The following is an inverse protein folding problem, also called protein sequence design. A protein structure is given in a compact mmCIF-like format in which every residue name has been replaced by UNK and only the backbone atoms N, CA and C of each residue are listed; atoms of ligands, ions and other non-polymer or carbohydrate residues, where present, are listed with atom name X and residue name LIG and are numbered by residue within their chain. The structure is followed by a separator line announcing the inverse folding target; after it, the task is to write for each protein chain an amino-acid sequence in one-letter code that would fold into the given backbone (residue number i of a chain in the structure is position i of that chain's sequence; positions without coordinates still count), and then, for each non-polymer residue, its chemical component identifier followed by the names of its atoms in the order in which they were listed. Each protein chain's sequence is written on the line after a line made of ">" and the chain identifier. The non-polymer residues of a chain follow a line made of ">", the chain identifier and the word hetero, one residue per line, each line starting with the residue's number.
data_IF_478703852117
#
_entry.id   IF_478703852117
#
_cell.length_a   1.000
_cell.length_b   1.000
_cell.length_c   1.000
_cell.angle_alpha   90.00
_cell.angle_beta   90.00
_cell.angle_gamma   90.00
#
_symmetry.space_group_name_H-M   'P 1'
#
loop_
_entity.id
_entity.type
_entity.pdbx_description
1 polymer ?
#
# COMPACT_ATOMS: atom_id res chain seq x y z
N UNK A 1 -15.07 4.82 -17.72
CA UNK A 1 -15.34 5.86 -18.04
C UNK A 1 -14.55 6.68 -18.09
N UNK A 2 -13.49 7.27 -19.38
CA UNK A 2 -12.55 8.22 -18.82
C UNK A 2 -12.72 9.03 -18.32
N UNK A 3 -12.84 10.05 -17.08
CA UNK A 3 -12.61 11.45 -16.94
C UNK A 3 -11.55 12.05 -16.97
N UNK A 4 -11.62 12.51 -18.26
CA UNK A 4 -10.43 13.64 -18.61
C UNK A 4 -10.66 14.74 -17.20
N UNK A 5 -9.13 15.16 -17.28
CA UNK A 5 -9.10 16.20 -16.27
C UNK A 5 -9.56 17.53 -16.83
N UNK A 6 -10.45 18.01 -16.54
CA UNK A 6 -11.75 19.40 -16.77
C UNK A 6 -10.67 20.60 -16.66
N UNK A 7 -10.41 21.11 -17.69
CA UNK A 7 -9.58 22.45 -17.69
C UNK A 7 -10.37 23.46 -17.23
N UNK A 8 -10.40 24.01 -16.47
CA UNK A 8 -10.34 25.10 -15.28
C UNK A 8 -12.81 25.40 -15.82
N UNK A 9 -13.04 25.06 -14.69
CA UNK A 9 -14.60 24.65 -14.08
C UNK A 9 -14.79 26.20 -13.43
N UNK A 10 -15.96 26.79 -13.28
CA UNK A 10 -16.71 27.89 -12.89
C UNK A 10 -17.10 27.35 -11.45
N UNK A 11 -17.12 27.97 -10.56
CA UNK A 11 -17.04 28.01 -9.22
C UNK A 11 -18.76 27.55 -9.38
N UNK A 12 -19.47 28.10 -9.55
CA UNK A 12 -21.14 27.98 -9.55
C UNK A 12 -21.10 26.03 -10.05
N UNK A 13 -20.78 25.88 -11.25
CA UNK A 13 -20.29 24.11 -11.77
C UNK A 13 -20.14 23.31 -10.87
N UNK A 14 -18.90 24.00 -10.34
CA UNK A 14 -18.17 22.98 -8.79
C UNK A 14 -18.65 22.89 -8.15
N UNK A 15 -19.99 24.17 -7.00
CA UNK A 15 -20.51 23.92 -6.26
C UNK A 15 -21.78 22.73 -6.34
N UNK A 16 -21.72 22.36 -8.25
CA UNK A 16 -23.36 21.83 -8.07
C UNK A 16 -22.68 20.42 -7.53
N UNK A 17 -21.25 20.20 -8.60
CA UNK A 17 -20.65 18.70 -8.80
C UNK A 17 -20.21 18.18 -6.95
N UNK A 18 -20.05 19.18 -6.15
CA UNK A 18 -19.31 18.77 -4.97
C UNK A 18 -20.97 18.27 -4.17
N UNK A 19 -21.88 18.84 -4.67
CA UNK A 19 -23.42 18.57 -4.00
C UNK A 19 -23.83 17.03 -4.39
N UNK A 20 -23.36 16.49 -6.05
CA UNK A 20 -23.39 15.20 -6.89
C UNK A 20 -22.73 13.90 -5.62
N UNK A 21 -21.71 14.27 -5.24
CA UNK A 21 -20.56 13.58 -4.70
C UNK A 21 -20.13 12.28 -5.08
N UNK A 22 -20.20 12.45 -6.26
CA UNK A 22 -19.13 12.00 -7.55
C UNK A 22 -17.77 12.13 -7.14
N UNK A 23 -16.89 11.55 -7.56
CA UNK A 23 -15.53 11.36 -7.32
C UNK A 23 -15.08 12.69 -8.30
N UNK A 24 -13.89 13.49 -7.90
CA UNK A 24 -14.18 14.91 -8.64
C UNK A 24 -12.20 15.25 -8.72
N UNK A 25 -12.19 15.91 -9.71
CA UNK A 25 -10.31 16.59 -9.97
C UNK A 25 -10.62 17.49 -10.54
N UNK A 26 -10.15 18.63 -9.94
CA UNK A 26 -9.78 20.50 -10.70
C UNK A 26 -8.45 20.37 -11.15
N UNK A 27 -8.39 21.17 -12.21
CA UNK A 27 -7.05 22.14 -12.22
C UNK A 27 -7.69 23.52 -12.30
N UNK A 28 -7.20 24.16 -11.38
CA UNK A 28 -7.38 25.76 -11.30
C UNK A 28 -6.43 26.46 -11.24
N UNK A 29 -6.26 27.66 -12.39
CA UNK A 29 -5.15 28.30 -12.45
C UNK A 29 -4.28 27.08 -13.02
N UNK A 30 -3.16 27.63 -12.92
CA UNK A 30 -1.75 26.81 -13.94
C UNK A 30 -1.41 25.66 -12.60
N UNK A 31 -1.09 26.07 -11.50
CA UNK A 31 -0.34 24.90 -10.62
C UNK A 31 -1.54 24.58 -9.52
N UNK A 32 -2.38 24.70 -8.71
CA UNK A 32 -3.79 24.54 -8.25
C UNK A 32 -4.53 23.27 -8.64
N UNK A 33 -4.43 22.50 -7.97
CA UNK A 33 -5.32 21.02 -8.24
C UNK A 33 -6.43 20.48 -7.23
N UNK A 34 -7.46 20.33 -6.94
CA UNK A 34 -8.51 19.84 -6.40
C UNK A 34 -8.92 18.80 -6.33
N UNK A 35 -8.80 17.51 -5.83
CA UNK A 35 -9.07 16.57 -5.62
C UNK A 35 -10.05 16.02 -4.59
N UNK A 36 -11.44 16.22 -4.87
CA UNK A 36 -12.42 15.20 -3.68
C UNK A 36 -13.05 14.17 -4.28
N UNK A 37 -12.76 12.71 -3.55
CA UNK A 37 -13.02 11.58 -3.75
C UNK A 37 -14.79 11.53 -3.75
N UNK A 38 -15.16 12.15 -2.62
CA UNK A 38 -17.02 11.74 -1.52
C UNK A 38 -16.74 13.34 -1.50
N UNK A 39 -18.15 14.07 -0.98
CA UNK A 39 -18.90 14.63 0.19
C UNK A 39 -18.11 13.83 1.55
N UNK A 40 -16.99 14.72 1.56
CA UNK A 40 -16.59 14.84 3.16
C UNK A 40 -16.30 16.41 3.74
N UNK A 41 -16.71 16.18 5.18
CA UNK A 41 -16.69 17.39 5.77
C UNK A 41 -15.46 17.86 6.18
N UNK A 42 -14.23 17.49 5.62
CA UNK A 42 -13.05 17.94 5.72
C UNK A 42 -12.09 18.17 3.86
N UNK A 43 -10.96 19.00 4.48
CA UNK A 43 -10.14 19.15 3.35
C UNK A 43 -8.81 19.57 3.81
N UNK A 44 -7.79 18.54 3.39
CA UNK A 44 -6.96 18.97 3.47
C UNK A 44 -6.04 19.78 2.92
N UNK A 45 -5.52 21.03 3.02
CA UNK A 45 -4.62 22.05 2.14
C UNK A 45 -3.25 22.03 2.43
N UNK A 46 -2.48 22.02 1.37
CA UNK A 46 -1.03 22.21 0.64
C UNK A 46 -0.86 23.28 0.39
N UNK A 47 -0.11 24.27 0.41
CA UNK A 47 0.38 25.96 -0.05
C UNK A 47 1.90 25.69 -0.59
N UNK A 48 1.99 25.53 -1.95
CA UNK A 48 3.46 25.50 -2.32
C UNK A 48 4.50 26.70 -1.95
N UNK A 49 5.49 26.50 -0.88
CA UNK A 49 6.29 27.52 -1.10
C UNK A 49 7.13 28.36 -2.40
N UNK A 50 7.82 29.60 -2.31
CA UNK A 50 8.27 29.83 -3.22
C UNK A 50 9.64 28.40 -3.68
N UNK A 51 9.75 28.02 -3.49
CA UNK A 51 10.78 26.66 -3.45
C UNK A 51 9.72 25.48 -3.81
N UNK A 52 9.90 24.36 -4.67
CA UNK A 52 8.72 23.58 -4.72
C UNK A 52 9.57 22.36 -3.39
N UNK A 53 8.58 22.00 -2.64
CA UNK A 53 8.86 20.93 -1.73
C UNK A 53 7.85 19.98 -1.71
N UNK A 54 8.52 18.76 -2.70
CA UNK A 54 7.90 17.29 -2.63
C UNK A 54 7.76 16.47 -2.14
N UNK A 55 8.57 16.86 -0.97
CA UNK A 55 8.22 15.92 0.38
C UNK A 55 7.04 16.27 1.06
N UNK A 56 6.92 17.34 1.27
CA UNK A 56 5.48 17.81 2.51
C UNK A 56 4.82 17.84 1.41
N UNK A 57 4.42 17.91 -0.22
CA UNK A 57 3.26 17.84 -0.46
C UNK A 57 3.09 16.19 -0.99
N UNK A 58 3.66 15.56 -0.59
CA UNK A 58 3.48 14.06 -1.16
C UNK A 58 2.77 13.21 0.37
N UNK A 59 2.76 13.98 1.61
CA UNK A 59 2.93 13.85 2.64
C UNK A 59 0.73 13.69 2.61
N UNK A 60 0.16 14.76 2.18
CA UNK A 60 -0.99 15.16 1.95
C UNK A 60 -1.40 14.61 0.79
N UNK A 61 -1.12 14.33 -0.35
CA UNK A 61 -1.88 13.63 -1.39
C UNK A 61 -2.80 12.34 -1.09
N UNK A 62 -2.15 11.50 -0.41
CA UNK A 62 -2.55 9.97 0.17
C UNK A 62 -4.06 10.56 0.68
N UNK A 63 -4.63 11.55 0.82
CA UNK A 63 -6.26 12.00 1.62
C UNK A 63 -7.21 12.22 0.47
N UNK A 64 -8.32 11.64 0.71
CA UNK A 64 -9.37 11.43 0.12
C UNK A 64 -9.69 13.14 -0.43
N UNK A 65 -9.93 13.86 0.35
CA UNK A 65 -10.19 15.38 -0.20
C UNK A 65 -8.76 15.94 0.32
N UNK A 66 -8.18 16.62 -0.61
CA UNK A 66 -7.43 17.50 -0.49
C UNK A 66 -7.27 18.84 -1.92
N UNK A 67 -6.90 19.75 -1.13
CA UNK A 67 -6.28 21.11 -2.08
C UNK A 67 -4.64 21.20 -2.27
N UNK A 68 -3.88 21.02 -2.95
CA UNK A 68 -2.75 21.88 -3.80
C UNK A 68 -2.88 22.98 -4.09
N UNK A 69 -2.34 24.13 -3.82
CA UNK A 69 -1.93 25.31 -4.33
C UNK A 69 -0.70 25.71 -4.72
N UNK A 70 -0.74 26.07 -5.83
CA UNK A 70 0.24 26.81 -6.57
C UNK A 70 0.95 27.74 -5.70
N UNK A 71 2.31 27.94 -5.98
CA UNK A 71 3.16 29.20 -5.05
C UNK A 71 2.44 31.04 -5.88
N UNK A 72 1.96 31.42 -4.94
CA UNK A 72 1.54 32.83 -5.67
C UNK A 72 0.25 32.80 -5.99
N UNK A 73 -0.35 31.73 -6.00
CA UNK A 73 -1.94 31.25 -6.68
C UNK A 73 -3.32 31.78 -5.31
N UNK A 74 -3.65 32.60 -5.49
CA UNK A 74 -5.06 32.19 -4.89
C UNK A 74 -6.06 31.08 -4.81
N UNK A 75 -6.42 30.87 -3.76
CA UNK A 75 -7.30 29.68 -3.61
C UNK A 75 -8.35 30.08 -2.65
N UNK A 76 -8.66 31.26 -2.38
CA UNK A 76 -9.65 31.59 -1.31
C UNK A 76 -10.69 30.75 -2.37
N UNK A 77 -11.36 31.57 -2.98
CA UNK A 77 -12.41 31.56 -3.92
C UNK A 77 -12.76 30.21 -3.93
N UNK A 78 -12.23 29.10 -4.12
CA UNK A 78 -12.30 27.91 -4.46
C UNK A 78 -12.44 27.21 -2.84
N UNK A 79 -11.58 27.32 -1.89
CA UNK A 79 -11.70 26.77 -0.38
C UNK A 79 -13.18 27.53 0.21
N UNK A 80 -13.85 28.24 -0.01
CA UNK A 80 -14.90 29.03 0.12
C UNK A 80 -16.19 28.15 -0.69
N UNK A 81 -15.77 27.95 -2.23
CA UNK A 81 -16.68 27.15 -2.52
C UNK A 81 -17.09 25.54 -2.12
N UNK A 82 -15.60 24.86 -1.54
CA UNK A 82 -15.97 23.69 -1.04
C UNK A 82 -16.44 23.35 -0.08
N UNK A 83 -16.18 24.69 1.29
CA UNK A 83 -16.44 24.29 2.35
C UNK A 83 -18.56 25.02 2.08
N UNK A 84 -18.81 25.86 1.88
CA UNK A 84 -20.11 25.94 1.54
C UNK A 84 -21.07 24.95 0.85
N UNK A 85 -20.52 24.67 -0.10
CA UNK A 85 -21.31 23.32 -1.09
C UNK A 85 -21.01 21.97 0.44
N UNK A 86 -20.49 21.61 1.20
CA UNK A 86 -20.37 20.52 1.50
C UNK A 86 -21.14 20.75 3.30
N UNK A 87 -20.80 22.25 3.86
CA UNK A 87 -21.00 22.47 5.39
C UNK A 87 -22.48 22.17 5.47
N UNK A 88 -23.62 22.30 4.39
CA UNK A 88 -25.02 22.56 5.21
C UNK A 88 -25.52 21.46 5.32
N UNK A 89 -24.62 20.35 4.42
CA UNK A 89 -24.96 18.44 4.69
C UNK A 89 -24.57 17.73 5.83
N UNK A 90 -23.35 18.80 6.56
CA UNK A 90 -22.50 18.18 7.52
C UNK A 90 -22.55 18.67 9.17
N UNK A 91 -23.12 20.19 8.69
CA UNK A 91 -23.37 20.71 10.14
C UNK A 91 -21.92 21.59 10.47
N UNK A 92 -20.79 21.30 10.14
CA UNK A 92 -19.18 21.02 10.55
C UNK A 92 -18.56 21.32 9.01
N UNK A 93 -17.75 21.77 9.28
CA UNK A 93 -16.80 21.58 8.16
C UNK A 93 -14.93 22.18 8.85
N UNK A 94 -13.72 21.11 8.10
CA UNK A 94 -12.65 21.09 8.92
C UNK A 94 -11.48 21.34 7.48
N UNK A 95 -11.20 22.06 7.99
CA UNK A 95 -9.94 22.77 7.07
C UNK A 95 -8.59 22.22 7.78
N UNK A 96 -7.71 21.24 7.63
CA UNK A 96 -6.51 21.03 7.92
C UNK A 96 -5.38 21.54 6.89
N UNK A 97 -4.74 21.94 7.14
CA UNK A 97 -3.52 22.90 6.92
C UNK A 97 -2.04 22.26 7.05
N UNK A 98 -1.70 21.65 6.04
CA UNK A 98 -0.26 20.87 6.31
C UNK A 98 1.05 21.84 5.84
N UNK A 99 2.14 21.92 6.61
CA UNK A 99 3.42 22.18 5.62
C UNK A 99 4.54 21.89 6.44
N UNK A 100 5.92 22.43 5.93
CA UNK A 100 7.18 22.35 6.70
C UNK A 100 7.54 22.66 7.73
N UNK A 101 8.10 23.23 8.48
CA UNK A 101 8.82 23.13 9.90
C UNK A 101 10.01 23.99 9.32
N UNK A 102 10.72 24.55 9.86
CA UNK A 102 12.23 25.14 9.61
C UNK A 102 12.57 23.98 9.91
N UNK A 103 14.01 23.42 8.81
CA UNK A 103 15.04 22.77 8.64
C UNK A 103 15.72 22.53 9.88
N UNK A 104 15.46 21.19 10.20
CA UNK A 104 16.76 20.90 11.24
C UNK A 104 17.96 20.24 11.14
N UNK A 105 19.30 20.56 11.87
CA UNK A 105 20.34 20.18 11.77
C UNK A 105 20.49 18.88 11.53
N UNK A 106 21.07 18.21 10.87
CA UNK A 106 21.50 16.72 10.07
C UNK A 106 22.51 16.42 11.27
N UNK A 107 23.03 14.90 11.28
CA UNK A 107 21.47 14.26 11.52
C UNK A 107 20.92 14.56 11.92
N UNK A 108 19.41 13.73 11.27
CA UNK A 108 17.95 14.42 12.57
C UNK A 108 18.44 13.57 13.48
N UNK A 109 17.91 13.69 14.78
CA UNK A 109 17.79 12.95 16.14
C UNK A 109 15.86 12.65 16.53
N UNK A 110 15.47 13.53 15.76
CA UNK A 110 13.84 13.47 16.55
C UNK A 110 13.12 14.22 15.09
N UNK A 111 11.45 13.74 15.08
CA UNK A 111 10.95 14.10 14.19
C UNK A 111 9.61 14.92 15.16
N UNK A 112 9.75 16.60 14.97
CA UNK A 112 8.74 17.46 15.68
C UNK A 112 7.54 17.46 14.81
N UNK A 113 6.77 17.17 15.39
CA UNK A 113 5.14 17.58 15.08
C UNK A 113 4.84 18.37 15.80
N UNK A 114 3.94 20.21 14.91
CA UNK A 114 3.42 20.71 15.93
C UNK A 114 1.90 20.91 15.48
N UNK A 115 1.28 21.20 16.29
CA UNK A 115 -0.30 20.89 16.05
C UNK A 115 -0.46 22.32 16.69
N UNK A 116 -1.02 23.33 15.99
CA UNK A 116 -1.72 24.68 15.90
C UNK A 116 -3.43 24.56 15.55
N UNK A 117 -3.74 24.96 16.90
CA UNK A 117 -5.16 25.04 17.31
C UNK A 117 -6.02 26.15 16.98
N UNK A 118 -4.97 27.34 17.06
CA UNK A 118 -5.89 28.89 17.14
C UNK A 118 -6.97 28.99 18.18
N UNK A 119 -6.66 28.32 19.25
CA UNK A 119 -7.27 28.60 20.93
C UNK A 119 -8.88 27.70 20.73
N UNK A 120 -8.70 27.36 19.72
CA UNK A 120 -10.53 26.74 19.57
C UNK A 120 -10.69 25.25 20.32
N UNK A 121 -11.72 25.14 21.21
CA UNK A 121 -11.89 24.30 22.21
C UNK A 121 -12.49 23.04 21.69
N UNK A 122 -13.23 22.90 20.49
CA UNK A 122 -12.88 21.68 19.56
C UNK A 122 -11.47 21.35 19.17
N UNK A 123 -10.87 22.19 18.25
CA UNK A 123 -10.36 22.01 17.70
C UNK A 123 -8.73 20.93 18.98
N UNK A 124 -8.89 21.77 20.04
CA UNK A 124 -7.62 21.28 21.00
C UNK A 124 -8.39 20.08 20.98
N UNK A 125 -9.45 19.50 21.41
CA UNK A 125 -10.22 17.95 21.60
C UNK A 125 -9.54 17.14 20.61
N UNK A 126 -9.40 17.28 19.23
CA UNK A 126 -9.09 16.98 17.88
C UNK A 126 -7.36 16.63 18.19
N UNK A 127 -6.70 17.93 18.27
CA UNK A 127 -5.22 17.93 19.01
C UNK A 127 -4.80 16.90 19.41
N UNK A 128 -5.45 16.66 20.82
CA UNK A 128 -4.92 16.16 21.51
C UNK A 128 -4.92 14.34 20.85
N UNK A 129 -5.97 14.16 20.45
CA UNK A 129 -6.53 12.99 19.65
C UNK A 129 -5.33 12.64 18.90
N UNK A 130 -4.76 13.54 17.42
CA UNK A 130 -4.10 13.65 16.68
C UNK A 130 -2.72 13.36 17.23
N UNK A 131 -2.92 14.46 18.65
CA UNK A 131 -1.25 14.07 19.41
C UNK A 131 -1.12 12.92 19.63
N UNK A 132 -1.63 11.60 20.41
CA UNK A 132 -1.93 10.69 20.65
C UNK A 132 -1.39 9.17 19.55
N UNK A 133 -1.87 9.63 18.57
CA UNK A 133 -2.01 9.19 17.04
C UNK A 133 -0.47 9.24 16.85
N UNK A 134 -0.09 10.43 16.66
CA UNK A 134 1.58 11.13 16.03
C UNK A 134 2.54 10.12 17.50
N UNK A 135 2.23 10.39 18.34
CA UNK A 135 3.07 9.67 19.48
C UNK A 135 3.17 8.19 19.23
N UNK A 136 2.32 7.54 19.00
CA UNK A 136 2.76 5.79 18.61
C UNK A 136 2.73 5.52 17.18
N UNK A 137 3.38 6.74 16.45
CA UNK A 137 4.24 6.25 14.63
C UNK A 137 5.10 5.66 15.51
N UNK A 138 5.53 4.53 14.99
CA UNK A 138 7.06 3.64 14.78
C UNK A 138 7.90 4.23 13.78
N UNK A 139 8.62 5.44 13.79
CA UNK A 139 9.40 6.10 13.41
C UNK A 139 10.82 5.85 13.68
N UNK A 140 11.82 6.19 12.63
CA UNK A 140 13.14 5.96 12.62
C UNK A 140 13.78 6.53 13.82
N UNK A 141 13.03 7.65 14.11
CA UNK A 141 13.83 9.03 15.29
C UNK A 141 12.46 9.34 16.12
N UNK A 142 12.22 8.96 17.57
CA UNK A 142 11.76 9.82 18.79
C UNK A 142 10.81 10.59 17.95
N UNK A 143 9.65 10.70 17.98
CA UNK A 143 8.33 11.73 17.93
C UNK A 143 8.14 12.97 19.10
N UNK A 144 8.84 13.93 18.71
CA UNK A 144 8.53 14.98 19.75
C UNK A 144 6.81 15.61 19.13
N UNK A 145 5.80 15.74 19.79
CA UNK A 145 4.81 16.61 19.55
C UNK A 145 4.45 17.47 20.43
N UNK A 146 4.48 18.52 19.98
CA UNK A 146 3.87 20.20 20.53
C UNK A 146 2.32 20.50 20.18
N UNK A 147 1.46 20.64 21.19
CA UNK A 147 0.06 21.55 20.56
C UNK A 147 0.60 22.72 21.28
N UNK A 148 -0.24 23.69 20.17
CA UNK A 148 -0.21 25.24 20.52
C UNK A 148 -1.38 26.00 20.01
N UNK A 149 -1.57 27.13 20.60
CA UNK A 149 -2.93 27.86 20.36
C UNK A 149 -2.36 28.84 19.40
N UNK A 150 -1.38 28.70 18.89
CA UNK A 150 -0.92 29.71 17.59
C UNK A 150 -1.49 29.19 16.48
N UNK A 151 -1.76 30.53 15.55
CA UNK A 151 -2.31 30.50 13.62
C UNK A 151 -2.05 29.10 13.43
N UNK A 152 -3.47 28.63 12.78
CA UNK A 152 -3.66 27.38 12.61
C UNK A 152 -2.92 27.04 10.68
N UNK A 153 -2.38 27.98 10.98
CA UNK A 153 -1.56 28.32 9.43
C UNK A 153 -0.19 28.52 9.41
N UNK A 154 0.91 28.53 8.35
CA UNK A 154 2.30 28.88 7.76
C UNK A 154 2.48 30.55 8.30
N UNK A 155 3.47 30.90 8.85
CA UNK A 155 3.24 32.17 9.32
C UNK A 155 4.31 33.03 8.26
N UNK A 156 4.52 32.31 7.28
CA UNK A 156 4.93 33.33 5.99
C UNK A 156 4.42 33.54 4.89
N UNK A 157 2.99 33.03 4.93
CA UNK A 157 1.53 33.42 4.45
C UNK A 157 0.63 34.02 5.57
N UNK A 158 -0.43 35.10 4.92
CA UNK A 158 -1.86 34.90 4.87
C UNK A 158 -3.09 33.87 5.19
N UNK A 159 -3.65 34.18 5.99
CA UNK A 159 -4.97 33.26 6.48
C UNK A 159 -5.90 33.13 5.56
N UNK A 160 -5.87 32.34 4.48
CA UNK A 160 -7.05 31.41 3.69
C UNK A 160 -7.95 31.93 3.64
N UNK A 161 -8.54 31.53 4.63
CA UNK A 161 -9.94 31.53 5.07
C UNK A 161 -10.01 33.22 6.44
N UNK A 162 -11.31 34.15 6.14
CA UNK A 162 -11.26 35.00 7.56
C UNK A 162 -11.98 34.51 9.16
N UNK A 163 -11.38 34.98 9.54
CA UNK A 163 -12.75 34.57 10.76
C UNK A 163 -13.98 34.49 10.99
N UNK A 164 -14.85 35.65 11.06
CA UNK A 164 -16.01 35.62 10.92
C UNK A 164 -16.49 34.23 9.87
N UNK A 165 -16.10 35.09 8.70
CA UNK A 165 -16.62 33.70 7.74
C UNK A 165 -16.41 32.36 7.87
N UNK A 166 -15.20 31.77 8.99
CA UNK A 166 -15.30 30.61 9.41
C UNK A 166 -16.47 30.33 10.29
N UNK A 167 -16.81 31.09 11.21
CA UNK A 167 -17.28 31.08 12.17
C UNK A 167 -18.65 30.89 11.88
N UNK A 168 -19.18 31.69 10.92
CA UNK A 168 -20.60 32.04 9.87
C UNK A 168 -20.92 30.47 9.11
N UNK A 169 -19.81 30.16 8.68
CA UNK A 169 -20.04 28.54 7.89
C UNK A 169 -19.58 27.46 8.71
N UNK A 170 -19.67 27.63 9.88
CA UNK A 170 -18.76 26.35 10.99
C UNK A 170 -17.46 25.26 10.76
N UNK A 171 -16.61 26.47 9.96
CA UNK A 171 -15.32 26.12 9.69
C UNK A 171 -14.48 25.94 10.82
N UNK A 172 -14.04 24.89 11.11
CA UNK A 172 -12.83 24.45 12.13
C UNK A 172 -11.93 24.60 11.16
N UNK A 173 -10.27 25.14 12.08
CA UNK A 173 -9.19 25.13 11.40
C UNK A 173 -8.03 24.40 11.96
N UNK A 174 -7.41 23.19 11.43
CA UNK A 174 -6.43 22.91 12.42
C UNK A 174 -5.44 23.09 11.84
N UNK A 175 -3.64 23.37 12.17
CA UNK A 175 -2.40 23.44 11.70
C UNK A 175 -1.69 22.37 11.92
N UNK A 176 -1.14 21.87 10.88
CA UNK A 176 0.00 20.46 11.27
C UNK A 176 0.94 20.99 10.42
N UNK A 177 2.13 21.25 11.31
CA UNK A 177 3.94 21.74 11.07
C UNK A 177 4.49 20.73 11.38
N UNK A 178 5.36 19.94 10.08
CA UNK A 178 6.20 18.76 10.19
C UNK A 178 7.64 19.29 9.87
N UNK A 179 8.43 19.03 10.87
CA UNK A 179 10.00 19.11 10.65
C UNK A 179 10.48 18.27 9.63
N UNK A 180 11.15 18.86 8.64
CA UNK A 180 11.43 18.14 7.08
C UNK A 180 12.33 17.17 7.29
N UNK A 181 12.61 16.74 8.57
CA UNK A 181 13.10 14.94 8.86
C UNK A 181 13.14 13.66 7.83
N UNK A 182 12.12 13.84 6.68
CA UNK A 182 12.08 12.85 5.52
C UNK A 182 12.74 14.08 4.52
N UNK A 183 13.17 14.71 4.28
CA UNK A 183 13.94 15.40 2.71
C UNK A 183 15.45 15.60 3.41
N UNK A 184 16.28 16.11 2.32
CA UNK A 184 17.55 16.31 2.52
C UNK A 184 17.64 18.20 2.81
N UNK A 185 18.83 18.84 3.32
CA UNK A 185 18.77 19.97 3.37
C UNK A 185 18.90 20.81 1.87
N UNK A 186 18.65 20.48 0.59
CA UNK A 186 18.82 20.41 -0.66
C UNK A 186 17.07 20.12 -0.88
N UNK A 187 16.53 19.86 -0.01
CA UNK A 187 14.53 19.44 -0.35
C UNK A 187 14.70 18.51 -1.13
N UNK A 188 15.30 17.40 -1.11
CA UNK A 188 15.11 16.01 -1.99
C UNK A 188 14.78 15.58 -0.69
N UNK A 189 13.67 14.51 -0.91
CA UNK A 189 13.20 13.30 -0.23
C UNK A 189 13.62 12.26 -0.01
N UNK A 190 13.74 11.55 1.05
CA UNK A 190 13.99 10.44 1.50
C UNK A 190 13.36 9.53 1.36
N UNK A 191 12.70 8.43 0.23
CA UNK A 191 12.06 7.74 -0.57
C UNK A 191 11.41 6.82 0.28
N UNK A 192 12.25 5.96 1.44
CA UNK A 192 11.97 5.09 2.55
C UNK A 192 11.08 5.81 3.75
N UNK A 193 11.60 7.05 4.08
CA UNK A 193 11.36 7.42 5.52
C UNK A 193 10.05 8.21 4.72
N UNK A 194 9.90 8.64 3.76
CA UNK A 194 8.71 9.67 3.23
C UNK A 194 7.40 8.27 3.15
N UNK A 195 7.84 7.51 2.25
CA UNK A 195 6.72 6.15 2.47
C UNK A 195 6.33 5.73 3.58
N UNK A 196 7.39 5.59 4.55
CA UNK A 196 6.77 5.15 5.70
C UNK A 196 5.82 6.09 6.51
N UNK A 197 6.31 7.34 6.62
CA UNK A 197 5.70 8.17 7.14
C UNK A 197 4.37 8.75 6.28
N UNK A 198 4.39 8.98 4.97
CA UNK A 198 3.13 9.41 4.19
C UNK A 198 1.67 7.86 4.60
N UNK A 199 2.41 7.10 5.14
CA UNK A 199 1.35 5.58 5.34
C UNK A 199 1.04 5.98 7.07
N UNK A 200 1.59 6.29 7.56
CA UNK A 200 1.42 6.19 9.18
C UNK A 200 0.90 7.61 9.00
N UNK A 201 1.47 8.63 8.87
CA UNK A 201 0.40 10.19 9.17
C UNK A 201 -0.60 10.09 8.50
N UNK A 202 -0.95 9.45 7.23
CA UNK A 202 -2.63 9.23 6.54
C UNK A 202 -3.45 8.28 7.36
N UNK A 203 -3.06 7.53 7.79
CA UNK A 203 -3.72 6.62 9.57
C UNK A 203 -4.02 7.17 10.36
N UNK A 204 -3.07 8.42 10.85
CA UNK A 204 -3.50 8.85 12.06
C UNK A 204 -4.50 10.33 11.95
N UNK A 205 -4.17 10.71 10.02
CA UNK A 205 -5.55 11.85 10.17
C UNK A 205 -6.65 11.39 10.10
N UNK A 206 -6.82 10.18 9.30
CA UNK A 206 -7.85 9.74 8.80
C UNK A 206 -8.94 9.08 10.22
N UNK A 207 -8.16 8.56 11.53
CA UNK A 207 -8.24 8.41 12.60
C UNK A 207 -8.87 10.28 13.60
N UNK A 208 -7.96 11.28 13.36
CA UNK A 208 -8.39 12.58 13.60
C UNK A 208 -9.90 12.37 13.22
N UNK A 209 -9.85 12.57 11.60
CA UNK A 209 -11.10 12.86 11.17
C UNK A 209 -12.00 12.04 11.41
N UNK A 210 -12.12 11.05 11.51
CA UNK A 210 -13.21 9.80 12.11
C UNK A 210 -13.60 10.75 13.52
N UNK A 211 -12.97 11.01 14.57
CA UNK A 211 -13.58 11.70 15.67
C UNK A 211 -14.01 12.84 15.84
N UNK A 212 -13.73 13.87 14.40
CA UNK A 212 -14.35 15.34 14.33
C UNK A 212 -15.35 14.70 13.73
N UNK A 213 -15.34 13.62 12.61
CA UNK A 213 -16.86 13.12 11.73
C UNK A 213 -17.72 12.73 12.92
N UNK A 214 -17.80 12.16 13.91
CA UNK A 214 -18.29 11.42 14.58
C UNK A 214 -18.84 12.58 15.98
N UNK A 215 -17.99 13.65 16.52
CA UNK A 215 -18.37 14.42 17.75
C UNK A 215 -18.49 15.30 17.03
N UNK A 216 -18.56 16.21 15.58
CA UNK A 216 -19.11 17.56 15.27
C UNK A 216 -19.96 17.29 14.16
N UNK A 217 -20.65 16.20 13.63
CA UNK A 217 -21.44 15.88 12.08
C UNK A 217 -22.51 14.86 12.45
N UNK A 218 -23.84 15.09 11.66
CA UNK A 218 -24.40 14.04 11.99
C UNK A 218 -24.13 12.95 11.38
N UNK A 219 -22.80 12.48 10.81
CA UNK A 219 -22.23 11.60 9.97
C UNK A 219 -22.48 10.16 11.22
N UNK A 220 -22.32 8.85 11.03
CA UNK A 220 -21.69 8.02 11.38
C UNK A 220 -20.89 6.81 10.94
N UNK A 221 -19.83 7.16 10.01
CA UNK A 221 -18.85 6.00 9.67
C UNK A 221 -18.72 4.88 10.65
N UNK A 222 -18.52 3.36 9.90
CA UNK A 222 -18.36 2.18 10.87
C UNK A 222 -17.33 2.33 10.87
N UNK A 223 -16.49 2.92 10.67
CA UNK A 223 -14.70 2.69 11.08
C UNK A 223 -13.85 3.90 10.18
N UNK A 224 -12.57 4.56 10.54
CA UNK A 224 -12.26 5.39 9.84
C UNK A 224 -11.41 5.34 8.57
N UNK A 225 -11.46 3.89 8.04
CA UNK A 225 -10.58 3.47 7.03
C UNK A 225 -12.12 4.42 5.55
N UNK A 226 -13.15 4.37 6.08
CA UNK A 226 -13.96 4.43 5.35
C UNK A 226 -14.40 5.91 4.44
N UNK A 227 -13.11 6.93 5.68
CA UNK A 227 -13.01 8.50 4.86
C UNK A 227 -11.65 8.18 4.23
N UNK A 228 -11.05 7.31 4.27
CA UNK A 228 -9.63 7.15 3.18
C UNK A 228 -10.05 6.98 1.94
N UNK A 229 -9.42 7.10 0.94
CA UNK A 229 -9.97 7.36 -0.41
C UNK A 229 -10.45 6.21 -1.09
N UNK A 230 -11.61 6.41 -1.78
CA UNK A 230 -11.98 4.96 -2.22
C UNK A 230 -12.18 5.04 -4.06
N UNK A 231 -11.32 5.50 -4.36
CA UNK A 231 -11.79 5.15 -6.06
C UNK A 231 -9.76 4.49 -6.40
N UNK A 232 -10.78 3.21 -6.72
CA UNK A 232 -10.05 2.44 -6.80
C UNK A 232 -9.11 2.40 -8.23
N UNK A 233 -8.01 3.16 -8.35
CA UNK A 233 -7.65 4.21 -9.80
C UNK A 233 -7.49 2.80 -10.60
N UNK A 234 -7.39 3.15 -11.50
CA UNK A 234 -7.49 2.28 -12.88
C UNK A 234 -5.68 2.34 -12.59
N UNK A 235 -4.80 2.54 -12.02
CA UNK A 235 -3.63 2.59 -11.92
C UNK A 235 -3.09 1.15 -10.62
N UNK A 236 -4.27 1.20 -10.06
CA UNK A 236 -4.57 -0.47 -8.96
C UNK A 236 -4.52 -1.77 -9.88
N UNK A 237 -5.42 -1.40 -10.73
CA UNK A 237 -6.01 -2.51 -11.61
C UNK A 237 -5.05 -2.82 -12.72
N UNK A 238 -4.14 -1.49 -13.31
CA UNK A 238 -2.68 -1.91 -14.23
C UNK A 238 -1.69 -2.60 -13.59
N UNK A 239 -1.24 -1.44 -12.23
CA UNK A 239 -0.44 -2.56 -11.98
C UNK A 239 -0.37 -3.73 -11.24
N UNK A 240 -1.62 -4.65 -10.62
CA UNK A 240 -1.77 -5.79 -10.57
C UNK A 240 -1.87 -6.27 -11.80
N UNK A 241 -2.57 -6.04 -12.98
CA UNK A 241 -2.69 -6.94 -14.25
C UNK A 241 -0.86 -7.08 -14.58
N UNK A 242 -0.01 -5.87 -14.66
CA UNK A 242 1.04 -6.14 -14.69
C UNK A 242 2.27 -7.28 -14.19
N UNK A 243 2.00 -7.03 -12.82
CA UNK A 243 2.58 -8.02 -11.57
C UNK A 243 2.75 -9.31 -11.73
N UNK A 244 0.83 -9.79 -12.18
CA UNK A 244 0.21 -10.87 -12.52
C UNK A 244 0.95 -11.34 -13.96
N UNK A 245 0.63 -10.62 -15.10
CA UNK A 245 1.38 -11.17 -16.05
C UNK A 245 3.19 -11.41 -15.96
N UNK A 246 3.85 -10.83 -15.46
CA UNK A 246 4.91 -11.15 -15.21
C UNK A 246 5.03 -12.62 -14.24
N UNK A 247 4.43 -12.88 -13.28
CA UNK A 247 4.12 -14.03 -12.31
C UNK A 247 3.48 -15.47 -13.44
N UNK A 248 2.74 -14.89 -14.28
CA UNK A 248 1.77 -16.06 -14.83
C UNK A 248 2.98 -16.71 -16.19
N UNK A 249 3.91 -15.51 -16.49
CA UNK A 249 5.11 -15.79 -17.35
C UNK A 249 6.17 -16.87 -17.45
N UNK A 250 6.12 -17.12 -15.82
CA UNK A 250 6.87 -18.97 -15.48
C UNK A 250 6.27 -18.84 -14.32
N UNK A 251 6.38 -20.77 -14.66
CA UNK A 251 6.24 -21.72 -13.21
C UNK A 251 7.46 -21.99 -12.26
N UNK A 252 7.38 -21.37 -11.40
CA UNK A 252 8.09 -20.97 -10.49
C UNK A 252 8.51 -22.50 -10.16
N UNK A 253 7.87 -23.35 -9.38
CA UNK A 253 7.49 -24.65 -8.80
C UNK A 253 8.54 -26.04 -10.35
N UNK A 254 7.77 -25.69 -11.38
CA UNK A 254 7.97 -26.52 -12.35
C UNK A 254 9.40 -26.33 -12.58
N UNK A 255 10.45 -25.04 -12.93
CA UNK A 255 11.41 -24.93 -13.16
C UNK A 255 12.58 -25.25 -11.91
N UNK A 256 11.86 -25.18 -10.64
CA UNK A 256 12.62 -25.62 -9.66
C UNK A 256 12.78 -27.17 -8.81
N UNK A 257 11.53 -27.98 -9.86
CA UNK A 257 11.90 -29.09 -9.55
C UNK A 257 12.45 -30.28 -10.95
N UNK A 258 13.50 -30.83 -10.07
CA UNK A 258 14.13 -31.38 -11.51
C UNK A 258 13.59 -32.59 -11.99
N UNK A 259 13.67 -32.77 -13.42
CA UNK A 259 13.40 -33.60 -14.34
C UNK A 259 13.69 -35.15 -13.83
N UNK A 260 15.03 -35.75 -13.15
CA UNK A 260 15.31 -37.11 -12.85
C UNK A 260 15.49 -37.17 -11.94
N UNK A 261 14.31 -36.54 -10.62
CA UNK A 261 14.17 -37.37 -9.54
C UNK A 261 14.36 -39.11 -9.30
N UNK A 262 14.03 -39.84 -9.89
CA UNK A 262 13.77 -41.07 -9.82
C UNK A 262 15.18 -42.17 -10.06
N UNK A 263 15.93 -41.46 -11.35
CA UNK A 263 17.32 -42.01 -11.54
C UNK A 263 18.17 -41.44 -10.54
N UNK A 264 18.04 -40.12 -10.00
CA UNK A 264 18.90 -39.57 -9.40
C UNK A 264 19.11 -40.33 -7.78
N UNK A 265 17.71 -40.84 -7.74
CA UNK A 265 17.67 -41.49 -6.40
C UNK A 265 18.16 -42.99 -6.84
N UNK A 266 18.07 -43.91 -7.66
CA UNK A 266 18.63 -45.00 -7.81
C UNK A 266 20.40 -44.84 -8.00
N UNK A 267 20.78 -43.62 -8.78
CA UNK A 267 22.46 -43.49 -8.76
C UNK A 267 22.89 -43.17 -7.10
N UNK A 268 22.31 -42.10 -6.52
CA UNK A 268 22.77 -41.92 -5.09
C UNK A 268 22.40 -43.19 -4.02
N UNK A 269 21.71 -44.26 -4.42
CA UNK A 269 21.68 -45.64 -3.66
C UNK A 269 22.81 -46.62 -3.97
N UNK A 270 23.13 -46.32 -5.66
CA UNK A 270 24.04 -47.27 -5.97
C UNK A 270 25.48 -46.87 -5.44
N UNK A 271 25.84 -45.92 -5.03
CA UNK A 271 26.95 -45.09 -4.55
C UNK A 271 27.52 -45.24 -3.41
N UNK A 272 26.20 -46.39 -2.66
CA UNK A 272 26.49 -46.81 -0.84
C UNK A 272 26.04 -44.95 -0.37
N UNK A 273 25.29 -43.70 -0.83
CA UNK A 273 24.87 -42.86 -0.11
C UNK A 273 26.76 -41.57 0.12
N UNK A 274 27.35 -42.05 -0.88
CA UNK A 274 28.45 -41.18 -0.58
C UNK A 274 28.70 -39.81 -1.38
N UNK A 275 28.04 -40.16 -2.32
CA UNK A 275 28.35 -39.24 -3.67
C UNK A 275 26.53 -38.21 -3.83
N UNK A 276 26.83 -37.14 -4.05
CA UNK A 276 25.69 -36.15 -4.08
C UNK A 276 24.71 -36.42 -4.97
N UNK A 277 23.59 -36.24 -5.32
CA UNK A 277 22.62 -37.09 -6.62
C UNK A 277 22.89 -35.94 -7.17
N UNK A 278 23.44 -35.16 -8.74
CA UNK A 278 23.01 -34.48 -9.83
C UNK A 278 21.63 -34.48 -10.74
N UNK A 279 20.51 -33.35 -10.15
CA UNK A 279 19.96 -32.78 -10.54
C UNK A 279 19.86 -32.23 -12.21
N UNK A 280 18.76 -32.54 -13.12
CA UNK A 280 18.82 -32.35 -14.62
C UNK A 280 17.38 -31.49 -14.01
N UNK A 281 17.55 -30.21 -14.72
CA UNK A 281 16.52 -29.48 -14.97
C UNK A 281 15.92 -28.85 -16.07
N UNK A 282 14.86 -28.36 -16.02
CA UNK A 282 13.82 -28.23 -17.70
C UNK A 282 14.71 -26.69 -18.18
N UNK A 283 15.12 -26.37 -19.36
CA UNK A 283 15.60 -24.93 -19.43
C UNK A 283 14.43 -24.25 -19.51
N UNK A 284 15.09 -23.47 -18.70
CA UNK A 284 14.56 -21.84 -18.48
C UNK A 284 13.66 -21.14 -19.73
N UNK A 285 12.74 -20.95 -20.72
CA UNK A 285 12.95 -20.40 -21.17
C UNK A 285 12.64 -18.74 -21.53
N UNK A 286 13.26 -18.25 -20.36
CA UNK A 286 13.25 -16.54 -20.34
C UNK A 286 14.26 -16.13 -20.17
N UNK A 287 14.97 -14.85 -20.68
CA UNK A 287 16.34 -14.20 -19.66
C UNK A 287 15.83 -13.45 -18.92
N UNK A 288 16.32 -14.17 -17.07
CA UNK A 288 16.05 -13.38 -16.19
C UNK A 288 16.47 -11.88 -16.17
N UNK A 289 17.34 -11.47 -16.64
CA UNK A 289 17.34 -9.86 -16.85
C UNK A 289 16.69 -9.16 -17.70
N UNK A 290 15.32 -9.54 -18.58
CA UNK A 290 14.85 -9.82 -19.29
C UNK A 290 13.49 -9.13 -18.67
N UNK A 291 13.17 -10.19 -17.63
CA UNK A 291 12.20 -10.17 -16.78
C UNK A 291 11.84 -9.68 -15.66
N UNK A 292 13.57 -9.01 -15.15
CA UNK A 292 13.38 -7.91 -14.36
C UNK A 292 13.38 -6.99 -14.67
N UNK A 293 13.51 -6.57 -15.47
CA UNK A 293 13.28 -5.51 -16.72
C UNK A 293 11.85 -5.21 -16.76
N UNK A 294 11.20 -6.03 -17.38
CA UNK A 294 9.68 -5.71 -17.05
C UNK A 294 8.81 -5.49 -15.97
N UNK A 295 9.33 -6.35 -14.65
CA UNK A 295 8.88 -6.22 -13.56
C UNK A 295 9.16 -5.12 -12.50
N UNK A 296 10.23 -4.52 -13.01
CA UNK A 296 10.51 -3.41 -12.77
C UNK A 296 10.45 -2.17 -12.96
N UNK A 297 9.43 -2.26 -14.45
CA UNK A 297 8.52 -1.15 -15.24
C UNK A 297 7.74 -0.91 -14.62
N UNK A 298 7.21 -2.35 -13.75
CA UNK A 298 5.65 -1.47 -13.36
C UNK A 298 5.44 -0.59 -12.28
N UNK A 299 4.62 0.51 -12.70
CA UNK A 299 4.27 1.84 -11.83
C UNK A 299 4.37 1.34 -10.69
N UNK A 300 4.56 0.95 -9.75
CA UNK A 300 4.00 0.47 -8.46
C UNK A 300 4.03 1.90 -7.38
N UNK A 301 4.97 3.02 -7.48
CA UNK A 301 5.32 4.06 -7.02
C UNK A 301 3.57 5.20 -7.16
N UNK A 302 3.09 4.87 -8.05
CA UNK A 302 1.86 5.48 -8.53
C UNK A 302 0.87 5.01 -7.73
N UNK A 303 0.52 4.27 -7.18
CA UNK A 303 -0.37 3.93 -6.55
C UNK A 303 -0.53 4.59 -5.61
N UNK A 304 -1.66 5.80 -5.29
CA UNK A 304 -1.98 6.71 -4.20
C UNK A 304 -2.56 5.97 -2.52
N UNK A 305 -2.82 4.86 -2.55
CA UNK A 305 -3.62 3.77 -1.13
C UNK A 305 -2.06 3.14 -0.78
N UNK A 306 -1.79 3.62 -0.19
CA UNK A 306 -0.33 3.39 0.71
C UNK A 306 0.22 1.90 1.56
N UNK A 307 -1.33 1.18 1.27
CA UNK A 307 -1.47 -0.26 1.81
C UNK A 307 -1.42 -0.98 0.43
N UNK A 308 -1.90 -0.86 -0.14
CA UNK A 308 -1.87 -1.38 -2.08
C UNK A 308 -0.44 -1.18 -2.55
N UNK A 309 0.13 0.11 -2.42
CA UNK A 309 1.67 0.17 -2.83
C UNK A 309 2.44 -0.76 -2.38
N UNK A 310 2.18 -0.61 -0.79
CA UNK A 310 3.14 -2.03 -0.02
C UNK A 310 3.16 -3.18 -0.50
N UNK A 311 1.79 -3.57 -0.85
CA UNK A 311 1.61 -5.06 -1.00
C UNK A 311 2.04 -5.55 -2.36
N UNK A 312 2.02 -4.17 -3.06
CA UNK A 312 2.54 -4.64 -4.39
C UNK A 312 3.86 -4.32 -4.61
N UNK A 313 4.65 -3.91 -3.91
CA UNK A 313 6.12 -3.82 -3.90
C UNK A 313 6.95 -5.16 -3.12
N UNK A 314 5.88 -5.52 -2.13
CA UNK A 314 6.17 -6.83 -1.27
C UNK A 314 5.88 -7.89 -2.70
N UNK A 315 5.25 -7.84 -3.40
CA UNK A 315 4.49 -8.93 -4.44
C UNK A 315 6.04 -8.88 -5.75
N UNK A 316 6.37 -7.49 -6.02
CA UNK A 316 7.05 -7.06 -6.75
C UNK A 316 8.89 -7.87 -6.06
N UNK A 317 9.15 -7.70 -5.11
CA UNK A 317 10.12 -7.92 -4.58
C UNK A 317 10.33 -9.41 -4.32
N UNK A 318 8.93 -10.35 -4.13
CA UNK A 318 8.78 -11.51 -4.01
C UNK A 318 9.37 -12.40 -5.84
N UNK A 319 8.43 -11.65 -6.77
CA UNK A 319 8.83 -11.95 -7.99
C UNK A 319 10.43 -12.17 -8.43
N UNK A 320 11.27 -10.60 -7.81
CA UNK A 320 12.42 -10.62 -8.34
C UNK A 320 13.23 -11.95 -7.82
N UNK A 321 12.78 -12.43 -6.50
CA UNK A 321 13.55 -12.76 -5.78
C UNK A 321 13.32 -13.98 -6.31
N UNK A 322 12.06 -14.62 -6.93
CA UNK A 322 11.84 -16.22 -7.68
C UNK A 322 12.77 -16.15 -8.94
N UNK A 323 12.55 -14.91 -9.78
CA UNK A 323 13.46 -14.74 -10.98
C UNK A 323 14.99 -14.80 -10.91
N UNK A 324 15.62 -13.77 -9.63
CA UNK A 324 17.10 -14.49 -9.54
C UNK A 324 16.90 -15.84 -8.97
N UNK A 325 16.39 -16.62 -8.14
CA UNK A 325 16.37 -18.13 -7.88
C UNK A 325 16.73 -18.79 -9.07
N UNK A 326 15.53 -18.52 -10.22
CA UNK A 326 16.07 -19.55 -11.32
C UNK A 326 16.98 -19.30 -12.24
N UNK A 327 17.49 -18.11 -12.05
CA UNK A 327 19.04 -17.85 -13.09
C UNK A 327 19.35 -18.04 -11.88
N UNK A 328 20.03 -18.42 -10.53
CA UNK A 328 20.94 -19.35 -9.66
C UNK A 328 20.84 -20.85 -9.63
N UNK A 329 19.96 -21.28 -10.31
CA UNK A 329 19.79 -22.54 -10.11
C UNK A 329 20.56 -23.66 -10.08
N UNK A 330 20.92 -24.49 -9.44
CA UNK A 330 22.13 -25.31 -8.96
C UNK A 330 23.51 -24.34 -8.88
N UNK A 331 23.33 -23.34 -7.97
CA UNK A 331 24.49 -22.69 -7.14
C UNK A 331 23.73 -22.76 -5.32
N UNK A 332 24.97 -22.46 -4.81
CA UNK A 332 24.50 -22.44 -3.32
C UNK A 332 23.50 -21.02 -3.34
N UNK A 333 23.87 -20.32 -3.88
CA UNK A 333 22.60 -18.95 -3.89
C UNK A 333 21.09 -18.94 -4.24
N UNK A 334 20.90 -20.18 -4.49
CA UNK A 334 19.58 -20.82 -5.11
C UNK A 334 18.94 -20.93 -3.21
N UNK A 335 19.50 -21.30 -2.58
CA UNK A 335 18.77 -21.62 -1.42
C UNK A 335 19.02 -20.13 -0.27
N UNK A 336 20.00 -19.23 -0.79
CA UNK A 336 19.80 -18.25 -0.01
C UNK A 336 18.81 -17.35 -0.38
N UNK A 337 18.35 -17.39 -1.46
CA UNK A 337 17.46 -16.93 -1.95
C UNK A 337 15.49 -17.43 -1.35
N UNK A 338 15.93 -18.82 -1.37
CA UNK A 338 14.98 -19.57 -0.99
C UNK A 338 14.63 -18.86 0.59
N UNK A 339 15.94 -18.87 1.48
CA UNK A 339 15.85 -18.49 3.06
C UNK A 339 15.00 -16.99 2.71
N UNK A 340 15.58 -16.43 2.28
CA UNK A 340 14.84 -14.85 2.23
C UNK A 340 13.72 -15.12 1.73
N UNK A 341 13.22 -16.22 1.06
CA UNK A 341 11.46 -16.03 0.68
C UNK A 341 10.31 -16.20 2.10
N UNK A 342 10.89 -18.14 2.18
CA UNK A 342 10.34 -18.75 3.11
C UNK A 342 10.91 -18.70 4.43
N UNK A 343 12.07 -18.07 4.49
CA UNK A 343 12.46 -17.99 6.03
C UNK A 343 13.32 -19.19 5.85
N UNK A 344 13.82 -19.37 7.35
CA UNK A 344 14.65 -20.84 7.93
C UNK A 344 13.69 -21.34 8.50
N UNK A 345 13.86 -22.83 8.68
CA UNK A 345 13.39 -23.56 9.58
C UNK A 345 13.56 -22.91 10.83
N UNK A 346 12.59 -22.92 11.51
CA UNK A 346 12.16 -22.21 13.26
C UNK A 346 12.78 -23.71 13.97
N UNK A 347 13.26 -23.36 15.47
CA UNK A 347 13.70 -24.25 16.18
C UNK A 347 12.41 -25.68 16.89
N UNK A 348 11.08 -25.12 17.12
CA UNK A 348 10.10 -25.19 17.34
C UNK A 348 9.14 -26.55 16.36
N UNK A 349 9.57 -26.03 14.88
CA UNK A 349 9.06 -26.43 13.92
C UNK A 349 9.94 -27.78 13.72
N UNK A 350 11.12 -27.56 13.59
CA UNK A 350 12.32 -28.48 13.95
C UNK A 350 12.43 -29.84 15.06
N UNK A 351 12.05 -29.12 16.23
CA UNK A 351 11.70 -30.20 17.65
C UNK A 351 10.51 -31.10 17.04
N UNK A 352 9.28 -30.39 16.63
CA UNK A 352 8.03 -31.08 16.30
C UNK A 352 8.47 -32.18 15.36
N UNK A 353 9.01 -32.29 14.06
CA UNK A 353 9.76 -32.98 13.14
C UNK A 353 10.45 -33.60 13.67
N UNK A 354 11.43 -33.51 14.71
CA UNK A 354 12.29 -35.21 15.28
C UNK A 354 11.28 -35.96 16.29
N UNK A 355 10.18 -34.97 17.09
CA UNK A 355 9.51 -35.83 17.71
C UNK A 355 8.66 -36.84 16.93
N UNK A 356 8.56 -36.08 15.95
CA UNK A 356 7.44 -37.01 15.19
C UNK A 356 8.38 -38.45 13.85
N UNK A 357 9.37 -38.06 14.19
CA UNK A 357 10.41 -39.43 13.61
C UNK A 357 10.39 -40.24 15.03
N UNK A 358 10.39 -39.80 16.12
CA UNK A 358 10.85 -40.94 17.38
C UNK A 358 8.75 -41.59 17.63
N UNK A 359 8.44 -40.46 17.46
CA UNK A 359 7.06 -41.35 17.79
C UNK A 359 5.99 -41.88 16.52
N UNK A 360 6.50 -42.19 15.26
CA UNK A 360 5.83 -42.45 13.98
C UNK A 360 6.51 -43.62 13.89
N UNK A 361 6.02 -45.13 13.80
CA UNK A 361 6.93 -46.08 13.46
C UNK A 361 7.13 -45.99 12.67
N UNK A 362 8.90 -46.38 12.15
CA UNK A 362 9.35 -46.73 11.20
C UNK A 362 8.20 -47.27 10.08
N UNK A 363 7.45 -46.97 9.12
CA UNK A 363 6.74 -47.74 8.39
C UNK A 363 7.50 -48.84 7.66
N UNK A 364 7.29 -49.76 8.60
CA UNK A 364 7.13 -51.44 7.84
C UNK A 364 6.26 -51.21 6.37
N UNK A 365 6.82 -51.56 5.56
CA UNK A 365 5.81 -51.69 4.43
C UNK A 365 4.85 -52.43 4.49
N UNK A 366 3.65 -51.99 5.32
CA UNK A 366 2.19 -53.07 5.81
C UNK A 366 1.28 -52.41 4.95
N UNK A 367 0.38 -53.47 4.21
CA UNK A 367 -0.31 -52.91 3.14
C UNK A 367 0.11 -51.99 1.95
N UNK A 368 -0.02 -52.77 0.90
CA UNK A 368 0.10 -51.97 -0.04
C UNK A 368 -1.01 -50.89 -0.28
N UNK A 369 -0.72 -50.03 -0.46
CA UNK A 369 -2.17 -49.22 -0.83
C UNK A 369 -2.55 -49.58 -1.73
N UNK A 370 -3.82 -49.64 -2.66
CA UNK A 370 -4.56 -49.51 -3.55
C UNK A 370 -4.13 -48.43 -4.64
N UNK A 371 -2.76 -48.72 -5.38
CA UNK A 371 -2.44 -47.67 -6.23
C UNK A 371 -3.07 -47.61 -7.42
N UNK A 372 -3.75 -45.90 -7.39
CA UNK A 372 -4.83 -45.84 -8.62
C UNK A 372 -3.60 -45.70 -9.79
N UNK A 373 -3.81 -45.82 -11.10
CA UNK A 373 -3.21 -45.19 -11.91
C UNK A 373 -3.92 -43.50 -12.07
N UNK A 374 -2.62 -43.09 -12.96
CA UNK A 374 -2.76 -41.33 -13.42
C UNK A 374 -3.96 -40.75 -13.37
N UNK A 375 -4.71 -41.94 -14.59
CA UNK A 375 -6.22 -41.35 -15.14
C UNK A 375 -6.71 -41.86 -14.40
N UNK A 376 -6.84 -42.65 -13.39
CA UNK A 376 -8.01 -42.63 -12.91
C UNK A 376 -7.88 -42.14 -11.70
N UNK A 377 -6.89 -41.50 -10.76
CA UNK A 377 -6.55 -40.15 -10.13
C UNK A 377 -7.44 -39.38 -10.86
N UNK A 378 -7.00 -38.61 -11.94
CA UNK A 378 -7.63 -37.53 -12.96
C UNK A 378 -9.20 -37.20 -12.63
N UNK A 379 -9.73 -38.64 -12.97
CA UNK A 379 -11.28 -39.12 -13.27
C UNK A 379 -11.68 -38.74 -11.64
N UNK A 380 -11.32 -39.19 -10.64
CA UNK A 380 -11.39 -38.86 -9.42
C UNK A 380 -11.17 -37.25 -9.22
N UNK A 381 -10.29 -36.65 -9.42
CA UNK A 381 -10.13 -35.31 -9.28
C UNK A 381 -11.35 -34.03 -10.25
N UNK A 382 -11.63 -34.84 -11.24
CA UNK A 382 -12.99 -34.41 -12.15
C UNK A 382 -13.72 -34.31 -11.22
N UNK A 383 -14.51 -35.76 -10.72
CA UNK A 383 -15.69 -35.78 -10.12
C UNK A 383 -15.80 -34.66 -8.72
N UNK A 384 -14.60 -34.73 -8.45
CA UNK A 384 -14.68 -34.22 -7.46
C UNK A 384 -14.96 -32.29 -7.50
N UNK A 385 -14.06 -32.26 -8.40
CA UNK A 385 -14.46 -30.34 -8.86
C UNK A 385 -15.67 -30.50 -9.62
N UNK A 386 -16.37 -31.40 -10.14
CA UNK A 386 -18.02 -31.01 -10.86
C UNK A 386 -18.48 -31.25 -9.28
N UNK A 387 -18.14 -31.55 -8.31
CA UNK A 387 -19.00 -31.56 -7.00
C UNK A 387 -19.11 -30.78 -6.16
N UNK A 388 -17.77 -29.61 -6.62
CA UNK A 388 -17.82 -28.29 -5.76
C UNK A 388 -18.40 -27.12 -6.87
N UNK A 389 -18.31 -27.48 -8.43
CA UNK A 389 -19.02 -26.68 -9.45
C UNK A 389 -20.34 -26.25 -8.82
N UNK A 390 -21.21 -27.56 -8.37
CA UNK A 390 -22.66 -27.44 -8.40
C UNK A 390 -22.59 -26.74 -6.67
N UNK A 391 -21.83 -26.56 -6.08
CA UNK A 391 -22.32 -25.44 -5.13
C UNK A 391 -21.61 -24.02 -5.67
N UNK A 392 -20.51 -24.15 -6.40
CA UNK A 392 -20.17 -22.48 -7.09
C UNK A 392 -20.01 -22.79 -8.63
N UNK A 393 -20.62 -22.13 -9.54
CA UNK A 393 -20.80 -22.40 -11.01
C UNK A 393 -19.68 -21.91 -11.26
N UNK A 394 -18.92 -21.05 -11.00
CA UNK A 394 -17.48 -20.27 -11.06
C UNK A 394 -16.21 -21.23 -10.68
N UNK A 395 -16.56 -22.40 -10.44
CA UNK A 395 -15.55 -23.07 -9.86
C UNK A 395 -14.74 -24.13 -11.19
N UNK A 396 -14.12 -23.00 -12.05
CA UNK A 396 -13.26 -23.73 -13.35
C UNK A 396 -12.10 -24.21 -13.29
N UNK A 397 -11.33 -24.70 -12.46
CA UNK A 397 -10.37 -25.89 -12.57
C UNK A 397 -10.18 -26.71 -13.35
N UNK A 398 -8.99 -26.81 -13.80
CA UNK A 398 -8.69 -27.67 -14.68
C UNK A 398 -7.54 -29.15 -14.61
N UNK A 399 -8.04 -30.31 -14.99
CA UNK A 399 -7.11 -31.45 -14.87
C UNK A 399 -6.51 -32.10 -15.85
N UNK A 400 -5.15 -32.06 -15.94
CA UNK A 400 -4.13 -32.49 -16.82
C UNK A 400 -3.05 -33.18 -16.22
N UNK A 401 -3.08 -35.06 -16.76
CA UNK A 401 -2.09 -35.72 -16.85
C UNK A 401 -0.77 -34.97 -18.12
N UNK A 402 0.23 -35.51 -17.09
CA UNK A 402 1.32 -35.04 -17.66
C UNK A 402 2.57 -36.03 -17.27
N UNK A 403 3.00 -36.55 -18.33
CA UNK A 403 4.14 -37.84 -18.22
C UNK A 403 5.55 -36.93 -17.97
N UNK A 404 5.45 -34.79 -17.84
CA UNK A 404 6.94 -34.72 -18.03
C UNK A 404 7.14 -34.40 -16.87
N UNK A 405 6.24 -34.65 -15.92
CA UNK A 405 6.01 -34.60 -14.13
C UNK A 405 6.87 -35.65 -13.29
N UNK A 406 7.84 -34.65 -12.52
CA UNK A 406 8.50 -35.98 -11.93
C UNK A 406 7.46 -36.49 -10.58
N UNK A 407 7.72 -37.95 -9.97
CA UNK A 407 6.61 -38.03 -8.61
C UNK A 407 7.36 -37.54 -7.69
N UNK A 408 5.97 -36.64 -7.31
CA UNK A 408 6.29 -35.30 -6.01
C UNK A 408 5.78 -33.97 -6.18
N UNK A 409 5.50 -33.41 -7.33
CA UNK A 409 4.88 -32.18 -7.90
C UNK A 409 3.14 -32.67 -7.62
N UNK A 410 2.61 -31.68 -6.39
CA UNK A 410 1.22 -31.30 -6.10
C UNK A 410 1.01 -30.12 -6.36
N UNK A 411 1.04 -29.52 -7.92
CA UNK A 411 0.38 -27.86 -8.31
C UNK A 411 -0.72 -27.83 -7.44
#
# INVERSE_FOLDING_TARGET
>A
MNQSEKTTIDLEELAQQLRTGETFRLRWGEKTRLKVDRRLPFLCLYRAPSQPDEGTRALLTSEASHLEVGAGEDARPLVETVVSAQQPAFGAFLLLELWAGPPLLEPYTMAQFTIHTGGHPTVDRLAETLSGRLRRLKLAVPAVITQTDHKPWPSDRPRILGRQWCEDNHCLRLGLEISPFYQTHAGRPYPLILRSLRRKLGRALRQTFYEFVTTSTPLSPPNFQTLGPRAMVKMVWQVDQALEEVSNSFSFLLQATPINTHQAWLRFKKSGYSQNPEFLYRPFPHDPTQLKRQLFAVPVDRVEEPTLARLFLEKQHQLDTKITMLGRRRTPHFLYGSLSLYGKVDEQLRAVARQLLEVLPQRAREADPKLVEAEEFADLARQEIDFYRQQWEGFTPRVEVREDLGNGILC
#
